data_IF_443923810528
#
_entry.id   IF_443923810528
#
_cell.length_a   1.000
_cell.length_b   1.000
_cell.length_c   1.000
_cell.angle_alpha   90.00
_cell.angle_beta   90.00
_cell.angle_gamma   90.00
#
_symmetry.space_group_name_H-M   'P 1'
#
loop_
_entity.id
_entity.type
_entity.pdbx_description
1 polymer ?
#
# COMPACT_ATOMS: atom_id res chain seq x y z
N UNK A 1 -18.07 -12.41 -9.91
CA UNK A 1 -17.26 -13.17 -10.82
C UNK A 1 -17.91 -12.72 -12.38
N UNK A 2 -16.69 -11.46 -12.30
CA UNK A 2 -16.58 -11.08 -13.76
C UNK A 2 -17.13 -11.60 -14.90
N UNK A 3 -16.67 -12.65 -15.05
CA UNK A 3 -16.96 -13.92 -16.33
C UNK A 3 -18.47 -14.56 -16.48
N UNK A 4 -19.60 -14.00 -15.40
CA UNK A 4 -20.65 -13.93 -15.61
C UNK A 4 -21.32 -12.81 -16.70
N UNK A 5 -20.60 -11.63 -16.68
CA UNK A 5 -20.84 -10.21 -17.16
C UNK A 5 -20.16 -10.43 -18.43
N UNK A 6 -18.81 -11.17 -19.11
CA UNK A 6 -18.48 -11.05 -20.60
C UNK A 6 -19.52 -11.70 -21.51
N UNK A 7 -20.05 -12.73 -21.42
CA UNK A 7 -20.71 -12.67 -22.76
C UNK A 7 -22.23 -11.54 -22.64
N UNK A 8 -21.97 -10.76 -21.45
CA UNK A 8 -23.30 -9.43 -21.71
C UNK A 8 -22.25 -8.26 -22.37
N UNK A 9 -21.14 -8.33 -21.80
CA UNK A 9 -20.16 -7.07 -22.06
C UNK A 9 -20.19 -7.43 -24.13
N UNK A 10 -20.09 -8.30 -24.54
CA UNK A 10 -20.17 -9.08 -25.80
C UNK A 10 -21.06 -8.49 -27.02
N UNK A 11 -22.68 -8.73 -26.33
CA UNK A 11 -23.57 -8.13 -26.78
C UNK A 11 -24.07 -6.89 -26.50
N UNK A 12 -23.35 -5.79 -25.91
CA UNK A 12 -23.43 -4.48 -26.00
C UNK A 12 -23.68 -4.00 -27.09
N UNK A 13 -24.33 -3.11 -27.76
CA UNK A 13 -24.17 -2.24 -28.83
C UNK A 13 -23.29 -1.38 -28.75
N UNK A 14 -22.80 -0.82 -27.71
CA UNK A 14 -21.29 0.19 -27.52
C UNK A 14 -20.52 -0.84 -26.81
N UNK A 15 -18.97 0.56 -27.03
CA UNK A 15 -18.21 -0.12 -26.41
C UNK A 15 -17.81 -0.51 -25.20
N UNK A 16 -17.13 -1.48 -24.82
CA UNK A 16 -16.99 -1.91 -23.15
C UNK A 16 -15.60 -1.91 -22.83
N UNK A 17 -15.06 -0.84 -22.40
CA UNK A 17 -13.32 -0.89 -21.94
C UNK A 17 -13.82 -1.21 -20.40
N UNK A 18 -12.83 -2.21 -19.72
CA UNK A 18 -12.77 -2.55 -18.69
C UNK A 18 -11.17 -2.65 -18.48
N UNK A 19 -10.90 -2.28 -17.02
CA UNK A 19 -9.45 -2.29 -16.74
C UNK A 19 -9.59 -3.78 -15.67
N UNK A 20 -8.35 -4.92 -16.12
CA UNK A 20 -8.67 -5.89 -15.67
C UNK A 20 -6.90 -6.74 -15.60
N UNK A 21 -6.69 -7.68 -14.29
CA UNK A 21 -5.46 -8.29 -14.19
C UNK A 21 -5.64 -9.65 -13.93
N UNK A 22 -6.76 -10.29 -13.78
CA UNK A 22 -7.30 -11.97 -14.33
C UNK A 22 -6.95 -12.44 -15.53
N UNK A 23 -5.82 -13.02 -15.85
CA UNK A 23 -5.69 -13.43 -17.09
C UNK A 23 -6.94 -14.49 -17.81
N UNK A 24 -7.67 -14.59 -17.01
CA UNK A 24 -9.17 -15.49 -17.64
C UNK A 24 -9.72 -14.90 -17.91
N UNK A 25 -10.10 -13.71 -16.83
CA UNK A 25 -11.29 -12.54 -17.30
C UNK A 25 -10.69 -11.71 -18.52
N UNK A 26 -9.55 -11.30 -19.00
CA UNK A 26 -8.96 -10.85 -19.85
C UNK A 26 -8.93 -11.45 -20.86
N UNK A 27 -8.77 -13.00 -21.28
CA UNK A 27 -8.81 -13.86 -22.12
C UNK A 27 -10.13 -13.66 -23.38
N UNK A 28 -11.05 -13.39 -22.69
CA UNK A 28 -12.54 -12.86 -23.44
C UNK A 28 -12.63 -11.55 -24.40
N UNK A 29 -11.22 -10.63 -24.01
CA UNK A 29 -11.65 -9.61 -24.66
C UNK A 29 -11.34 -9.14 -26.24
N UNK A 30 -11.80 -8.49 -27.24
CA UNK A 30 -11.44 -8.40 -28.62
C UNK A 30 -10.30 -8.27 -29.33
N UNK A 31 -9.97 -7.15 -27.88
CA UNK A 31 -8.50 -6.24 -28.19
C UNK A 31 -7.68 -5.95 -26.85
N UNK A 32 -6.58 -5.77 -26.79
CA UNK A 32 -6.10 -5.37 -25.49
C UNK A 32 -4.93 -3.76 -25.22
N UNK A 33 -5.08 -2.92 -24.77
CA UNK A 33 -3.97 -2.22 -24.46
C UNK A 33 -3.05 -2.05 -23.12
N UNK A 34 -2.00 -2.10 -23.62
CA UNK A 34 -1.16 -2.24 -22.49
C UNK A 34 -0.06 -1.66 -21.96
N UNK A 35 -0.44 -0.69 -20.79
CA UNK A 35 0.56 0.09 -20.27
C UNK A 35 1.51 -0.18 -19.43
N UNK A 36 3.04 0.27 -19.86
CA UNK A 36 3.73 0.18 -19.10
C UNK A 36 5.28 1.29 -19.73
N UNK A 37 6.34 0.96 -19.37
CA UNK A 37 6.90 -0.58 -19.33
C UNK A 37 6.43 -0.73 -17.41
N UNK A 38 6.59 0.18 -16.92
CA UNK A 38 6.43 0.42 -15.09
C UNK A 38 5.30 0.83 -14.55
N UNK A 39 5.58 1.48 -13.25
CA UNK A 39 4.50 2.57 -13.04
C UNK A 39 5.11 3.71 -12.70
N UNK A 40 4.39 4.80 -12.46
CA UNK A 40 4.38 6.10 -12.14
C UNK A 40 5.10 6.65 -13.19
N UNK A 41 6.14 7.32 -12.92
CA UNK A 41 6.86 8.06 -14.00
C UNK A 41 7.49 7.10 -14.72
N UNK A 42 7.78 6.25 -14.40
CA UNK A 42 8.50 5.01 -15.42
C UNK A 42 7.42 4.30 -16.65
N UNK A 43 5.62 4.89 -16.26
CA UNK A 43 4.58 4.30 -17.25
C UNK A 43 3.84 5.20 -17.88
N UNK A 44 2.55 4.80 -18.30
CA UNK A 44 2.24 6.15 -19.09
C UNK A 44 1.97 5.97 -20.41
N UNK A 45 2.84 4.51 -21.17
CA UNK A 45 3.04 4.24 -22.60
C UNK A 45 2.11 3.65 -22.90
N UNK A 46 2.21 3.40 -24.17
CA UNK A 46 1.23 2.57 -24.87
C UNK A 46 2.55 1.52 -25.31
N UNK A 47 2.54 0.37 -24.39
CA UNK A 47 3.95 -0.60 -24.96
C UNK A 47 2.75 -1.44 -25.70
N UNK A 48 2.03 -2.01 -25.91
CA UNK A 48 1.22 -3.26 -27.35
C UNK A 48 -0.15 -2.78 -26.97
N UNK A 49 -0.59 -2.42 -28.35
CA UNK A 49 -1.73 -2.59 -28.96
C UNK A 49 -2.61 -3.40 -30.00
N UNK A 50 -3.40 -4.23 -29.90
CA UNK A 50 -4.09 -5.03 -30.60
C UNK A 50 -4.97 -6.65 -29.95
N UNK A 51 -4.51 -7.68 -31.01
CA UNK A 51 -5.67 -8.59 -30.16
C UNK A 51 -4.95 -9.56 -29.02
N UNK A 52 -5.69 -10.26 -27.75
CA UNK A 52 -4.66 -11.12 -27.00
C UNK A 52 -3.58 -12.21 -27.60
N UNK A 53 -4.20 -12.60 -28.73
CA UNK A 53 -3.33 -13.76 -29.22
C UNK A 53 -1.67 -12.86 -29.40
N UNK A 54 -2.13 -11.70 -30.01
CA UNK A 54 -0.40 -10.71 -30.15
C UNK A 54 -0.24 -10.45 -28.85
N UNK A 55 -0.57 -9.97 -28.28
CA UNK A 55 -0.56 -9.74 -26.51
C UNK A 55 0.59 -11.04 -25.99
N UNK A 56 -0.15 -11.92 -25.77
CA UNK A 56 1.33 -13.38 -25.36
C UNK A 56 1.93 -13.73 -26.46
N UNK A 57 2.32 -13.27 -27.43
CA UNK A 57 3.12 -13.58 -27.42
C UNK A 57 4.50 -12.48 -27.42
N UNK A 58 4.24 -10.87 -27.48
CA UNK A 58 5.19 -9.78 -26.70
C UNK A 58 5.66 -10.44 -25.24
N UNK A 59 7.19 -9.51 -25.39
CA UNK A 59 7.92 -9.59 -24.11
C UNK A 59 7.73 -8.45 -23.27
N UNK A 60 6.13 -8.00 -23.41
CA UNK A 60 5.74 -7.01 -22.24
C UNK A 60 5.67 -8.06 -21.26
N UNK A 61 5.65 -7.21 -20.01
CA UNK A 61 5.66 -7.68 -18.25
C UNK A 61 3.91 -8.63 -18.15
N UNK A 62 2.70 -8.12 -18.99
CA UNK A 62 1.81 -8.68 -19.49
C UNK A 62 1.63 -9.86 -20.20
N UNK A 63 2.17 -9.77 -21.58
CA UNK A 63 2.46 -10.50 -22.50
C UNK A 63 3.32 -12.14 -21.65
N UNK A 64 4.19 -11.72 -20.86
CA UNK A 64 5.16 -12.91 -20.24
C UNK A 64 3.93 -13.63 -19.26
N UNK A 65 3.29 -12.73 -18.41
CA UNK A 65 2.59 -13.92 -17.16
C UNK A 65 1.19 -14.22 -18.04
N UNK A 66 0.55 -13.62 -18.82
CA UNK A 66 -0.51 -14.14 -19.44
C UNK A 66 -0.48 -15.20 -20.73
N UNK A 67 1.02 -15.60 -21.10
CA UNK A 67 1.18 -16.35 -21.88
C UNK A 67 2.24 -17.56 -21.21
N UNK A 68 2.41 -17.53 -19.69
CA UNK A 68 2.90 -18.21 -18.52
C UNK A 68 4.04 -18.55 -18.78
N UNK A 69 4.79 -17.90 -20.19
CA UNK A 69 6.45 -17.51 -20.30
C UNK A 69 7.17 -17.29 -18.80
N UNK A 70 6.55 -16.36 -17.95
CA UNK A 70 6.82 -16.15 -16.94
C UNK A 70 5.79 -16.63 -15.81
N UNK A 71 6.56 -17.42 -14.79
CA UNK A 71 5.63 -17.64 -13.66
C UNK A 71 6.30 -17.96 -12.14
N UNK A 72 4.98 -17.64 -11.61
CA UNK A 72 4.93 -17.47 -9.76
C UNK A 72 5.79 -18.80 -9.07
N UNK A 73 7.00 -18.41 -8.47
CA UNK A 73 7.26 -19.61 -8.26
C UNK A 73 6.78 -20.61 -6.73
N UNK A 74 6.60 -21.94 -7.28
CA UNK A 74 5.75 -22.56 -6.52
C UNK A 74 6.89 -22.84 -5.53
N UNK A 75 6.78 -22.86 -3.71
CA UNK A 75 7.56 -23.21 -3.06
C UNK A 75 7.71 -25.24 -3.38
N UNK A 76 8.87 -25.88 -3.41
CA UNK A 76 8.84 -27.47 -3.74
C UNK A 76 8.81 -27.89 -2.28
N UNK A 77 8.76 -27.68 -0.82
CA UNK A 77 8.68 -28.19 0.59
C UNK A 77 7.76 -27.19 1.24
N UNK A 78 6.55 -27.80 2.25
CA UNK A 78 6.08 -26.93 3.02
C UNK A 78 6.53 -28.21 4.25
N UNK A 79 6.89 -27.40 5.07
CA UNK A 79 6.63 -28.31 6.80
C UNK A 79 5.91 -28.27 7.32
N UNK A 80 5.68 -29.36 7.89
CA UNK A 80 4.01 -29.84 9.24
C UNK A 80 4.23 -28.91 10.09
N UNK A 81 2.64 -28.13 9.87
CA UNK A 81 2.37 -26.84 11.20
C UNK A 81 2.83 -28.39 12.57
N UNK A 82 3.21 -27.19 14.04
CA UNK A 82 3.39 -27.91 15.05
C UNK A 82 2.51 -26.64 16.09
N UNK A 83 1.93 -25.68 15.43
CA UNK A 83 1.12 -24.96 16.34
C UNK A 83 0.05 -24.08 15.37
N UNK A 84 -1.38 -24.07 16.49
CA UNK A 84 -2.49 -23.99 15.47
C UNK A 84 -2.91 -22.69 16.42
N UNK A 85 -3.71 -22.15 16.10
CA UNK A 85 -4.91 -21.33 16.40
C UNK A 85 -6.71 -22.04 16.14
N UNK A 86 -6.86 -22.88 16.85
CA UNK A 86 -8.14 -23.45 16.76
C UNK A 86 -9.47 -22.89 17.29
N UNK A 87 -10.12 -22.70 16.34
CA UNK A 87 -11.63 -22.39 16.45
C UNK A 87 -12.84 -22.95 16.42
N UNK A 88 -13.67 -23.28 17.84
CA UNK A 88 -14.49 -24.42 17.89
C UNK A 88 -16.54 -23.76 17.60
N UNK A 89 -16.64 -23.93 16.77
CA UNK A 89 -18.55 -24.09 16.72
C UNK A 89 -18.20 -22.35 16.32
N UNK A 90 -17.76 -21.88 15.28
CA UNK A 90 -17.97 -20.80 14.79
C UNK A 90 -19.54 -20.78 14.20
N UNK A 91 -20.17 -19.49 14.09
CA UNK A 91 -21.49 -19.46 13.83
C UNK A 91 -22.39 -18.13 13.37
N UNK A 92 -21.43 -17.44 13.30
CA UNK A 92 -21.80 -16.06 13.08
C UNK A 92 -22.23 -16.04 11.95
N UNK A 93 -23.31 -15.55 11.71
CA UNK A 93 -24.23 -14.74 10.06
C UNK A 93 -24.11 -16.40 9.45
N UNK A 94 -24.19 -16.79 8.38
CA UNK A 94 -24.06 -18.00 7.57
C UNK A 94 -22.78 -18.87 8.26
N UNK A 95 -21.96 -18.85 8.87
CA UNK A 95 -21.37 -20.35 9.72
C UNK A 95 -22.32 -21.01 10.13
N UNK A 96 -22.13 -22.66 9.80
CA UNK A 96 -22.92 -23.18 10.44
C UNK A 96 -22.12 -24.55 11.58
N UNK A 97 -21.78 -23.35 12.62
CA UNK A 97 -21.04 -23.99 13.62
C UNK A 97 -19.57 -24.68 13.82
N UNK A 98 -18.92 -24.03 12.71
CA UNK A 98 -17.70 -24.62 11.76
C UNK A 98 -16.89 -24.72 12.73
N UNK A 99 -15.93 -25.84 13.00
CA UNK A 99 -14.68 -26.03 13.12
C UNK A 99 -13.67 -25.77 12.28
N UNK A 100 -12.38 -24.92 13.07
CA UNK A 100 -11.38 -24.12 12.03
C UNK A 100 -9.98 -24.46 12.66
N UNK A 101 -8.81 -24.92 12.06
CA UNK A 101 -7.71 -24.74 13.00
C UNK A 101 -7.05 -24.34 11.47
N UNK A 102 -6.27 -22.92 12.15
CA UNK A 102 -5.19 -21.82 11.35
C UNK A 102 -4.02 -22.18 11.83
N UNK A 103 -2.75 -22.87 10.85
CA UNK A 103 -1.82 -23.23 11.07
C UNK A 103 -0.79 -21.93 11.38
N UNK A 104 -0.05 -21.87 12.54
CA UNK A 104 0.80 -20.61 12.86
C UNK A 104 2.42 -20.62 12.18
N UNK A 105 2.63 -20.00 11.99
CA UNK A 105 3.87 -19.39 11.30
C UNK A 105 3.79 -19.90 9.80
N UNK A 106 3.20 -19.51 9.02
CA UNK A 106 2.60 -20.05 7.68
C UNK A 106 1.69 -19.05 7.06
N UNK A 107 1.77 -19.08 5.62
CA UNK A 107 1.02 -18.06 4.80
C UNK A 107 -0.17 -19.48 4.90
N UNK A 108 -1.22 -19.09 5.19
CA UNK A 108 -2.83 -19.38 5.27
C UNK A 108 -3.26 -18.85 4.47
N UNK A 109 -4.20 -19.57 3.56
CA UNK A 109 -5.50 -18.84 2.31
C UNK A 109 -6.94 -19.02 2.73
N UNK A 110 -7.51 -18.60 2.86
CA UNK A 110 -8.88 -18.63 2.48
C UNK A 110 -9.32 -18.36 1.87
N UNK A 111 -10.00 -19.76 1.04
CA UNK A 111 -11.12 -19.03 -0.32
C UNK A 111 -12.47 -20.05 -0.56
N UNK A 112 -12.67 -19.45 -1.15
CA UNK A 112 -14.52 -19.89 -1.51
C UNK A 112 -15.20 -18.77 -2.03
N UNK A 113 -16.35 -19.13 -2.44
CA UNK A 113 -17.60 -17.95 -3.22
C UNK A 113 -17.60 -16.83 -2.29
N UNK A 114 -18.07 -16.12 -3.41
CA UNK A 114 -18.85 -14.52 -2.58
C UNK A 114 -19.57 -15.00 -1.70
N UNK A 115 -20.11 -14.50 -0.39
CA UNK A 115 -21.13 -14.65 0.44
C UNK A 115 -20.58 -15.99 1.36
N UNK A 116 -19.42 -16.53 0.98
CA UNK A 116 -19.66 -18.33 1.79
C UNK A 116 -19.13 -18.13 3.13
N UNK A 117 -19.08 -16.51 3.99
CA UNK A 117 -18.72 -16.40 5.37
C UNK A 117 -17.05 -16.04 5.68
N UNK A 118 -16.08 -16.07 4.72
CA UNK A 118 -14.90 -15.75 4.46
C UNK A 118 -14.19 -14.46 5.67
N UNK A 119 -14.76 -13.32 4.81
CA UNK A 119 -14.96 -11.96 6.05
C UNK A 119 -15.56 -12.32 7.30
N UNK A 120 -16.66 -13.12 7.56
CA UNK A 120 -17.12 -13.56 9.11
C UNK A 120 -16.65 -14.16 9.77
N UNK A 121 -15.68 -15.23 9.20
CA UNK A 121 -14.74 -16.01 10.04
C UNK A 121 -13.88 -15.24 10.29
N UNK A 122 -13.11 -14.74 9.61
CA UNK A 122 -12.10 -13.62 9.69
C UNK A 122 -11.91 -12.61 10.35
N UNK A 123 -12.88 -11.46 9.81
CA UNK A 123 -13.13 -10.51 10.66
C UNK A 123 -13.65 -10.51 11.90
N UNK A 124 -15.01 -10.76 11.83
CA UNK A 124 -16.32 -10.79 12.77
C UNK A 124 -15.78 -11.90 14.14
N UNK A 125 -14.92 -12.99 13.18
CA UNK A 125 -14.64 -14.27 14.53
C UNK A 125 -13.64 -14.31 14.78
N UNK A 126 -12.34 -14.60 14.29
CA UNK A 126 -11.06 -14.44 14.36
C UNK A 126 -10.23 -13.26 14.97
N UNK A 127 -10.13 -11.93 14.30
CA UNK A 127 -9.83 -10.81 14.00
C UNK A 127 -10.65 -10.26 15.93
N UNK A 128 -11.81 -10.15 15.73
CA UNK A 128 -12.44 -9.66 17.53
C UNK A 128 -12.69 -10.64 17.99
N UNK A 129 -12.25 -11.81 18.13
CA UNK A 129 -11.90 -12.36 19.23
C UNK A 129 -10.51 -12.77 20.20
N UNK A 130 -9.21 -12.17 19.47
CA UNK A 130 -7.79 -12.32 19.42
C UNK A 130 -8.13 -10.55 19.68
N UNK A 131 -8.42 -9.48 19.50
CA UNK A 131 -8.56 -8.11 19.84
C UNK A 131 -9.11 -8.06 21.30
N UNK A 132 -10.11 -8.60 21.76
CA UNK A 132 -11.21 -8.51 22.91
C UNK A 132 -10.76 -9.57 23.82
N UNK A 133 -9.93 -10.63 23.06
CA UNK A 133 -9.32 -11.45 24.05
C UNK A 133 -9.83 -12.28 25.20
N UNK A 134 -11.08 -12.60 24.03
CA UNK A 134 -12.33 -13.77 24.16
C UNK A 134 -13.20 -14.01 23.04
N UNK A 135 -13.81 -15.47 23.19
CA UNK A 135 -14.20 -15.95 21.92
C UNK A 135 -15.27 -14.93 21.43
N UNK A 136 -15.44 -14.56 20.26
CA UNK A 136 -16.53 -14.09 19.51
C UNK A 136 -17.17 -14.42 18.49
N UNK A 137 -18.44 -14.78 18.22
CA UNK A 137 -19.00 -15.27 17.51
C UNK A 137 -18.57 -16.76 17.60
N UNK A 138 -18.07 -17.74 18.18
CA UNK A 138 -17.76 -19.40 18.11
C UNK A 138 -17.75 -19.37 19.57
N UNK A 139 -18.08 -20.98 19.94
CA UNK A 139 -17.87 -21.72 20.81
C UNK A 139 -16.39 -21.43 22.03
N UNK A 140 -15.39 -21.75 21.45
CA UNK A 140 -14.22 -21.56 21.86
C UNK A 140 -12.71 -21.02 21.03
N UNK A 141 -11.93 -20.72 21.41
CA UNK A 141 -10.79 -20.14 20.29
C UNK A 141 -9.37 -20.80 21.58
N UNK A 142 -8.91 -21.77 21.16
CA UNK A 142 -7.43 -22.06 21.87
C UNK A 142 -6.47 -22.16 20.98
N UNK A 143 -4.83 -21.73 21.40
CA UNK A 143 -4.24 -21.24 20.97
C UNK A 143 -3.49 -20.33 21.88
N UNK A 144 -2.24 -19.81 21.05
CA UNK A 144 -1.22 -18.71 21.80
C UNK A 144 -1.97 -17.17 21.52
N UNK A 145 -1.25 -16.74 22.64
CA UNK A 145 -1.82 -15.43 22.84
C UNK A 145 -1.37 -14.69 21.26
N UNK A 146 -2.03 -14.44 20.11
CA UNK A 146 -1.69 -13.31 19.34
C UNK A 146 -2.32 -12.09 19.35
N UNK A 147 -1.62 -10.65 18.71
CA UNK A 147 -2.41 -9.73 18.34
C UNK A 147 -2.61 -9.81 16.79
N UNK A 148 -4.08 -9.39 16.48
CA UNK A 148 -4.25 -9.23 15.15
C UNK A 148 -3.98 -8.46 14.44
N UNK A 149 -4.08 -8.20 13.55
CA UNK A 149 -3.66 -7.07 12.81
C UNK A 149 -4.17 -7.29 11.25
N UNK A 150 -5.40 -6.44 10.85
CA UNK A 150 -5.87 -6.59 9.52
C UNK A 150 -5.48 -5.58 8.85
N UNK A 151 -4.87 -5.48 7.56
CA UNK A 151 -4.52 -4.96 6.31
C UNK A 151 -5.72 -5.09 5.50
N UNK A 152 -6.02 -3.89 5.23
CA UNK A 152 -6.94 -3.58 4.13
C UNK A 152 -6.45 -1.99 2.88
N UNK A 153 -7.50 -2.41 2.30
CA UNK A 153 -7.50 -1.19 1.24
C UNK A 153 -7.89 0.33 1.40
N UNK A 154 -8.56 0.25 3.02
CA UNK A 154 -9.10 1.57 3.35
C UNK A 154 -7.81 2.80 2.92
N UNK A 155 -7.95 4.07 2.76
CA UNK A 155 -6.77 5.01 2.86
C UNK A 155 -5.99 5.04 4.69
N UNK A 156 -4.46 5.19 4.06
CA UNK A 156 -4.04 5.60 5.29
C UNK A 156 -4.40 6.58 6.10
N UNK A 157 -5.05 7.54 5.42
CA UNK A 157 -5.23 8.69 6.29
C UNK A 157 -6.75 9.29 5.44
N UNK A 158 -7.93 9.96 6.09
CA UNK A 158 -8.47 10.68 5.44
C UNK A 158 -8.56 11.72 4.95
N UNK A 159 -7.29 12.11 4.89
CA UNK A 159 -7.20 13.88 4.25
C UNK A 159 -5.68 13.56 3.97
N UNK A 160 -4.93 14.74 2.99
CA UNK A 160 -3.78 15.34 2.20
C UNK A 160 -3.24 15.53 3.44
N UNK A 161 -3.22 15.29 4.70
CA UNK A 161 -1.96 15.93 5.51
C UNK A 161 -0.92 14.45 5.89
N UNK A 162 -1.72 13.00 5.62
CA UNK A 162 -0.86 11.92 5.63
C UNK A 162 -0.86 11.82 4.11
N UNK A 163 0.61 11.08 4.43
CA UNK A 163 1.35 10.61 3.00
C UNK A 163 2.25 9.45 3.65
N UNK A 164 2.94 8.60 2.65
CA UNK A 164 4.28 7.46 2.35
C UNK A 164 4.93 7.73 3.78
N UNK A 165 5.73 9.22 3.64
CA UNK A 165 6.52 9.62 4.85
C UNK A 165 5.83 9.18 6.37
N UNK A 166 5.33 10.31 6.74
CA UNK A 166 4.35 9.94 7.76
C UNK A 166 3.88 8.77 8.72
N UNK A 167 3.45 8.27 7.72
CA UNK A 167 2.76 7.07 8.05
C UNK A 167 3.66 6.02 8.31
N UNK A 168 5.19 5.99 7.48
CA UNK A 168 6.51 5.00 7.86
C UNK A 168 6.91 5.17 8.97
N UNK A 169 6.78 6.59 9.34
CA UNK A 169 7.55 7.52 10.07
C UNK A 169 9.11 7.74 9.24
N UNK A 170 9.38 7.34 7.86
CA UNK A 170 10.43 7.70 7.57
C UNK A 170 10.44 9.57 7.41
N UNK A 171 9.35 10.31 7.94
CA UNK A 171 9.36 11.72 8.38
C UNK A 171 10.35 11.90 9.14
N UNK A 172 9.96 11.13 10.18
CA UNK A 172 10.82 11.33 11.54
C UNK A 172 12.30 11.74 11.45
N UNK A 173 13.60 10.35 10.16
CA UNK A 173 14.33 10.64 10.39
C UNK A 173 14.81 11.60 9.44
N UNK A 174 13.84 11.96 7.73
CA UNK A 174 14.40 13.45 7.33
C UNK A 174 14.52 14.75 8.03
N UNK A 175 13.23 14.61 8.96
CA UNK A 175 13.28 16.07 9.64
C UNK A 175 14.66 16.01 10.76
N UNK A 176 15.02 15.03 11.05
CA UNK A 176 16.19 15.50 11.54
C UNK A 176 17.39 15.36 11.39
N UNK A 177 17.77 15.26 10.02
CA UNK A 177 18.68 15.64 9.21
C UNK A 177 18.53 16.53 8.29
N UNK A 178 17.83 17.17 8.54
CA UNK A 178 17.63 18.61 7.56
C UNK A 178 17.69 19.60 8.68
N UNK A 179 17.19 18.96 10.02
CA UNK A 179 17.82 19.98 11.25
C UNK A 179 18.67 20.14 11.45
N UNK A 180 19.75 19.24 11.53
CA UNK A 180 20.99 19.18 11.50
C UNK A 180 21.89 19.92 10.13
N UNK A 181 21.48 20.21 9.05
CA UNK A 181 22.09 20.46 8.13
C UNK A 181 21.74 22.08 8.00
N UNK A 182 20.80 22.72 8.48
CA UNK A 182 20.11 24.02 8.44
C UNK A 182 20.19 25.17 9.87
N UNK A 183 20.17 24.46 10.50
CA UNK A 183 20.67 25.12 12.10
C UNK A 183 19.28 25.01 12.27
N UNK A 184 18.02 25.20 11.49
CA UNK A 184 16.36 25.24 12.28
C UNK A 184 16.03 23.75 12.72
N UNK A 185 15.18 24.21 13.94
CA UNK A 185 14.42 23.28 15.09
C UNK A 185 14.19 21.94 14.17
N UNK A 186 13.57 20.56 14.53
CA UNK A 186 13.40 19.45 14.08
C UNK A 186 11.41 19.85 13.63
N UNK A 187 11.02 20.80 14.97
CA UNK A 187 9.64 21.17 14.44
C UNK A 187 8.97 21.88 13.39
N UNK A 188 10.19 22.40 13.04
CA UNK A 188 10.30 23.41 11.17
C UNK A 188 9.98 22.53 10.11
N UNK A 189 10.54 21.72 10.21
CA UNK A 189 10.75 20.68 9.03
C UNK A 189 9.56 19.75 9.39
N UNK A 190 8.23 19.69 10.22
CA UNK A 190 7.24 19.26 10.21
C UNK A 190 6.05 19.79 9.94
N UNK A 191 5.27 20.01 8.45
CA UNK A 191 4.21 20.47 8.55
C UNK A 191 2.64 20.05 9.19
N UNK A 192 2.95 19.37 10.37
CA UNK A 192 1.90 18.90 11.46
C UNK A 192 2.51 20.31 12.39
N UNK A 193 2.99 21.00 12.63
CA UNK A 193 3.72 21.82 13.31
C UNK A 193 3.53 23.32 12.78
N UNK A 194 3.21 24.26 13.59
CA UNK A 194 2.57 25.56 13.24
C UNK A 194 4.30 26.49 12.88
N UNK A 195 5.27 26.01 13.52
CA UNK A 195 6.53 26.37 13.20
C UNK A 195 7.10 26.28 11.82
N UNK A 196 6.70 25.43 11.04
CA UNK A 196 7.61 25.22 9.89
C UNK A 196 6.03 25.28 8.62
N UNK A 197 4.58 24.53 9.12
CA UNK A 197 3.83 24.62 8.05
C UNK A 197 3.53 26.12 7.80
N UNK A 198 2.84 25.63 6.49
CA UNK A 198 1.98 26.58 5.55
C UNK A 198 0.92 27.12 6.49
N UNK A 199 1.18 28.61 6.82
CA UNK A 199 -0.03 29.12 7.35
C UNK A 199 -1.49 28.94 6.71
N UNK A 200 -1.93 29.10 5.52
CA UNK A 200 -3.18 29.43 4.82
C UNK A 200 -3.45 27.89 4.56
N UNK A 201 -2.98 26.72 4.61
CA UNK A 201 -3.43 25.32 4.29
C UNK A 201 -3.07 24.52 5.79
N UNK A 202 -2.24 24.97 6.67
CA UNK A 202 -2.11 24.40 7.74
C UNK A 202 -1.14 23.24 7.94
N UNK A 203 -0.63 23.30 6.44
CA UNK A 203 0.43 22.24 6.37
C UNK A 203 -0.33 21.00 6.03
N UNK A 204 -1.26 21.10 5.28
CA UNK A 204 -2.08 20.11 4.58
C UNK A 204 -1.93 19.84 2.87
N UNK A 205 -1.45 20.97 2.08
CA UNK A 205 -0.91 21.22 0.78
C UNK A 205 -1.62 21.57 0.48
N UNK A 206 -3.08 21.60 0.30
CA UNK A 206 -4.59 21.82 0.03
C UNK A 206 -5.90 23.16 0.86
N UNK A 207 -6.47 23.00 0.42
CA UNK A 207 -7.65 23.65 0.90
C UNK A 207 -9.28 22.34 0.56
N UNK A 208 -9.53 22.36 1.67
CA UNK A 208 -10.69 21.72 1.49
C UNK A 208 -12.21 22.37 0.98
N UNK A 209 -12.75 21.88 0.13
CA UNK A 209 -13.90 22.72 -0.39
C UNK A 209 -15.29 21.57 -0.24
N UNK A 210 -16.10 22.05 1.25
CA UNK A 210 -16.91 21.06 0.77
C UNK A 210 -18.01 21.12 0.35
N UNK A 211 -18.53 20.32 -0.08
CA UNK A 211 -19.74 20.29 -1.08
C UNK A 211 -20.89 19.72 -0.53
N UNK A 212 -22.25 20.30 -0.42
CA UNK A 212 -23.39 19.84 0.48
C UNK A 212 -23.62 18.37 -0.73
N UNK A 213 -23.77 17.44 0.55
CA UNK A 213 -23.42 15.73 0.28
C UNK A 213 -22.95 15.13 -0.96
N UNK A 214 -21.52 15.72 -1.27
CA UNK A 214 -20.48 15.25 -1.60
C UNK A 214 -19.51 15.55 -0.62
N UNK A 215 -18.77 14.16 -1.60
CA UNK A 215 -17.26 14.16 -0.06
C UNK A 215 -16.76 15.21 -0.84
N UNK A 216 -15.70 15.48 0.61
CA UNK A 216 -15.19 16.65 0.27
C UNK A 216 -13.71 16.63 -1.11
N UNK A 217 -13.73 18.09 -1.53
CA UNK A 217 -12.75 17.54 -3.11
C UNK A 217 -11.45 19.01 -1.83
N UNK A 218 -10.55 18.43 -2.51
CA UNK A 218 -9.45 19.25 -2.48
C UNK A 218 -8.68 20.10 -3.43
N UNK A 219 -8.58 21.29 -3.32
CA UNK A 219 -7.91 22.31 -4.28
C UNK A 219 -6.18 22.27 -3.93
N UNK A 220 -5.62 22.83 -4.72
CA UNK A 220 -4.18 22.69 -4.39
C UNK A 220 -3.80 24.60 -3.67
N UNK A 221 -3.42 24.31 -2.53
CA UNK A 221 -3.03 25.57 -1.82
C UNK A 221 -2.32 26.30 -2.89
N UNK A 222 -2.86 28.01 -2.67
CA UNK A 222 -2.66 28.72 -3.97
C UNK A 222 -0.97 29.57 -2.96
N UNK A 223 -0.59 28.96 -2.22
CA UNK A 223 0.69 30.47 -1.21
C UNK A 223 1.57 29.06 -1.23
N UNK A 224 1.30 28.06 -1.20
CA UNK A 224 2.49 26.82 -1.22
C UNK A 224 2.68 26.12 -2.50
N UNK A 225 1.71 25.55 -2.90
CA UNK A 225 1.46 24.96 -4.45
C UNK A 225 1.69 23.53 -3.81
N UNK A 226 1.00 23.00 -3.28
CA UNK A 226 1.11 22.09 -2.49
C UNK A 226 2.61 21.01 -1.73
N UNK A 227 3.55 22.67 -1.25
CA UNK A 227 4.61 22.24 -1.00
C UNK A 227 4.35 22.26 0.70
N UNK A 228 3.64 22.54 1.17
CA UNK A 228 3.20 22.22 2.44
C UNK A 228 3.62 22.91 3.88
N UNK A 229 4.75 23.95 3.79
CA UNK A 229 5.90 24.64 4.28
C UNK A 229 5.79 26.29 3.95
N UNK A 230 6.18 26.51 5.08
CA UNK A 230 6.08 27.99 5.43
C UNK A 230 7.20 28.86 4.32
N UNK A 231 7.89 29.72 3.78
CA UNK A 231 8.57 30.28 3.34
C UNK A 231 10.06 30.49 3.76
N UNK A 232 10.06 30.29 5.01
CA UNK A 232 11.94 30.06 5.50
C UNK A 232 11.78 28.62 5.66
N UNK A 233 11.07 27.65 5.84
CA UNK A 233 11.61 26.06 5.59
C UNK A 233 12.47 26.33 4.01
N UNK A 234 11.12 27.03 3.21
CA UNK A 234 11.47 26.59 1.84
C UNK A 234 12.70 27.13 0.88
N UNK A 235 13.35 27.92 1.94
CA UNK A 235 14.49 28.67 1.44
C UNK A 235 15.76 27.69 2.30
N UNK A 236 15.65 26.87 2.66
CA UNK A 236 16.80 25.99 3.38
C UNK A 236 16.46 24.71 2.37
N UNK A 237 17.89 24.36 1.93
CA UNK A 237 18.19 22.82 1.38
C UNK A 237 18.85 22.37 1.72
N UNK A 238 19.19 21.08 1.21
CA UNK A 238 19.87 19.90 1.85
C UNK A 238 21.48 19.66 0.57
N UNK A 239 22.34 19.18 0.90
CA UNK A 239 22.86 18.70 -0.62
C UNK A 239 22.32 17.31 -0.40
N UNK A 240 22.16 16.33 -1.45
CA UNK A 240 22.24 15.21 -2.08
C UNK A 240 22.85 14.75 -3.09
N UNK A 241 24.27 14.27 -2.85
CA UNK A 241 25.17 14.07 -4.46
C UNK A 241 25.50 15.29 -4.39
N UNK A 242 24.96 16.12 -5.99
CA UNK A 242 25.66 16.92 -6.61
C UNK A 242 24.37 18.11 -6.56
N UNK A 243 23.15 17.88 -6.05
CA UNK A 243 22.09 18.42 -5.75
C UNK A 243 21.70 18.70 -4.75
N UNK A 244 20.78 19.97 -4.56
CA UNK A 244 20.42 20.52 -3.07
C UNK A 244 18.97 20.74 -3.29
N UNK A 245 18.15 19.93 -2.44
CA UNK A 245 16.79 19.86 -2.07
C UNK A 245 16.07 20.70 -1.04
N UNK A 246 15.21 21.52 -1.07
CA UNK A 246 14.48 21.45 -0.27
C UNK A 246 13.60 20.59 0.45
N UNK A 247 13.18 20.49 1.57
CA UNK A 247 12.29 19.25 2.45
C UNK A 247 11.13 18.77 1.47
N UNK A 248 10.59 19.84 1.08
CA UNK A 248 9.38 20.11 -0.17
C UNK A 248 9.39 18.93 -1.26
N UNK A 249 10.95 19.33 -1.88
CA UNK A 249 11.18 19.12 -3.15
C UNK A 249 11.61 17.28 -2.75
N UNK A 250 12.55 16.91 -1.65
CA UNK A 250 13.04 15.77 -1.22
C UNK A 250 11.82 14.89 -1.51
N UNK A 251 10.51 15.34 -0.75
CA UNK A 251 9.82 14.48 -0.40
C UNK A 251 8.52 14.11 -1.53
N UNK A 252 9.07 14.95 -3.05
CA UNK A 252 8.26 14.76 -4.07
C UNK A 252 9.10 13.68 -4.93
N UNK A 253 10.14 13.42 -4.30
CA UNK A 253 10.83 12.30 -5.47
C UNK A 253 10.46 11.19 -4.87
N UNK A 254 10.34 9.81 -5.92
CA UNK A 254 9.89 8.83 -5.87
C UNK A 254 10.81 7.82 -4.70
N UNK A 255 10.16 7.00 -3.88
CA UNK A 255 10.78 6.24 -3.01
C UNK A 255 12.33 5.57 -3.79
N UNK A 256 12.24 5.08 -5.16
CA UNK A 256 13.63 4.72 -5.92
C UNK A 256 14.44 5.89 -5.67
N UNK A 257 14.35 6.96 -5.88
CA UNK A 257 15.36 7.91 -6.31
C UNK A 257 15.68 8.18 -4.92
N UNK A 258 14.80 8.30 -3.97
CA UNK A 258 15.21 8.39 -2.37
C UNK A 258 15.91 7.31 -1.94
N UNK A 259 16.13 6.19 -2.27
CA UNK A 259 16.87 5.19 -1.96
C UNK A 259 17.94 5.20 -2.62
N UNK A 260 18.81 6.04 -3.53
CA UNK A 260 19.79 6.00 -4.55
C UNK A 260 20.47 6.81 -3.94
N UNK A 261 19.99 8.31 -3.19
CA UNK A 261 20.14 9.54 -2.96
C UNK A 261 20.80 9.19 -1.57
N UNK A 262 19.96 8.18 -0.75
CA UNK A 262 20.17 7.32 0.53
C UNK A 262 21.51 6.54 0.71
N UNK A 263 21.85 6.07 -0.26
CA UNK A 263 23.04 4.89 -0.13
C UNK A 263 24.21 5.82 0.40
N UNK A 264 24.13 6.98 0.00
CA UNK A 264 25.91 7.72 -0.28
C UNK A 264 25.46 8.74 1.64
N UNK A 265 24.65 8.38 1.95
CA UNK A 265 24.27 9.53 3.19
C UNK A 265 25.30 8.96 4.48
N UNK A 266 25.79 9.71 5.20
CA UNK A 266 26.55 9.38 6.16
C UNK A 266 26.43 10.32 7.18
N UNK A 267 25.33 11.26 7.30
CA UNK A 267 25.17 12.22 8.40
C UNK A 267 24.54 12.08 9.63
N UNK A 268 23.25 10.92 9.10
CA UNK A 268 22.23 10.44 10.25
C UNK A 268 23.32 9.62 11.61
N UNK A 269 23.43 9.17 12.22
CA UNK A 269 23.67 8.40 13.18
C UNK A 269 23.42 7.13 12.39
N UNK A 270 24.46 6.19 13.14
CA UNK A 270 24.75 4.70 12.37
C UNK A 270 23.25 3.90 12.59
N UNK A 271 22.52 3.94 13.82
CA UNK A 271 21.32 3.60 13.55
C UNK A 271 20.23 4.29 13.40
N UNK A 272 19.66 5.22 12.76
CA UNK A 272 18.86 6.11 12.09
C UNK A 272 18.98 5.79 10.56
N UNK A 273 20.26 5.81 10.20
CA UNK A 273 20.56 5.03 8.48
C UNK A 273 20.37 4.00 8.46
N UNK A 274 20.30 2.77 9.19
CA UNK A 274 20.26 1.65 9.34
C UNK A 274 18.56 1.63 9.20
N UNK A 275 17.85 2.45 9.91
CA UNK A 275 16.29 2.23 10.16
C UNK A 275 15.87 2.67 9.12
N UNK A 276 16.22 3.93 8.32
CA UNK A 276 16.23 4.81 7.15
C UNK A 276 16.00 3.78 6.01
N UNK A 277 17.40 3.12 5.60
CA UNK A 277 17.88 2.26 4.78
C UNK A 277 16.35 1.46 4.62
N UNK A 278 16.52 0.51 5.77
CA UNK A 278 15.43 -0.48 6.22
C UNK A 278 13.99 0.04 5.45
N UNK A 279 13.64 1.04 5.96
CA UNK A 279 12.25 1.34 5.67
C UNK A 279 12.32 1.86 4.40
N UNK A 280 12.75 2.14 3.64
CA UNK A 280 12.74 2.80 2.00
C UNK A 280 12.82 1.19 1.18
N UNK A 281 13.84 0.39 1.56
CA UNK A 281 14.22 -1.18 0.92
C UNK A 281 12.61 -1.95 1.10
N UNK A 282 11.97 -1.50 2.44
CA UNK A 282 11.00 -2.76 2.44
C UNK A 282 9.92 -2.01 1.58
N UNK A 283 10.03 -0.32 1.45
CA UNK A 283 8.75 0.11 0.24
C UNK A 283 9.09 -0.31 -0.55
N UNK A 284 10.19 -0.50 -1.50
CA UNK A 284 10.73 -1.19 -2.71
C UNK A 284 10.42 -2.57 -3.16
N UNK A 285 10.76 -3.58 -2.02
CA UNK A 285 10.34 -4.69 -1.97
C UNK A 285 9.08 -5.09 -2.19
N UNK A 286 7.94 -4.19 -1.80
CA UNK A 286 6.62 -4.13 -2.20
C UNK A 286 6.04 -3.67 -3.42
N UNK A 287 7.32 -3.01 -4.29
CA UNK A 287 6.40 -2.25 -5.56
C UNK A 287 6.37 -0.88 -5.54
N UNK A 288 6.62 0.03 -4.05
CA UNK A 288 6.15 1.12 -4.23
C UNK A 288 7.46 1.95 -4.78
N UNK A 289 8.35 1.68 -5.65
CA UNK A 289 9.16 2.53 -5.74
C UNK A 289 8.70 3.71 -6.71
N UNK A 290 8.21 3.31 -6.98
CA UNK A 290 7.17 5.06 -8.58
C UNK A 290 6.43 5.64 -7.38
N UNK A 291 6.08 5.48 -6.44
CA UNK A 291 5.08 6.31 -5.46
C UNK A 291 6.56 7.51 -5.10
N UNK A 292 5.68 8.73 -4.93
CA UNK A 292 6.30 9.79 -4.33
C UNK A 292 6.00 9.85 -2.30
N UNK A 293 6.95 10.19 -1.82
CA UNK A 293 7.18 10.31 -0.65
C UNK A 293 6.25 11.05 0.34
N UNK A 294 6.29 11.88 -0.21
CA UNK A 294 5.06 12.80 0.12
C UNK A 294 3.56 12.61 -0.31
N UNK A 295 3.43 11.67 -1.34
CA UNK A 295 1.79 11.45 -2.09
C UNK A 295 1.21 11.61 -0.93
N UNK A 296 -0.06 12.79 -1.02
CA UNK A 296 -1.50 12.77 -0.55
C UNK A 296 -2.02 11.44 -0.20
N UNK A 297 -2.28 10.93 0.84
CA UNK A 297 -3.23 9.99 0.69
C UNK A 297 -4.54 9.45 0.38
N UNK A 298 -5.11 10.82 0.30
CA UNK A 298 -6.87 10.71 -0.55
C UNK A 298 -6.08 10.58 -2.29
N UNK A 299 -5.08 10.40 -2.63
CA UNK A 299 -4.44 10.62 -4.12
C UNK A 299 -3.79 8.55 -3.85
N UNK A 300 -3.71 8.13 -3.35
CA UNK A 300 -3.40 6.51 -3.47
C UNK A 300 -4.39 5.58 -3.66
N UNK A 301 -3.95 4.33 -4.52
CA UNK A 301 -5.00 3.89 -4.93
C UNK A 301 -5.09 2.71 -3.72
N UNK A 302 -6.09 1.93 -3.50
CA UNK A 302 -6.77 1.07 -2.45
C UNK A 302 -5.47 -0.10 -2.22
N UNK A 303 -4.63 -0.64 -3.18
CA UNK A 303 -3.50 -1.05 -2.92
C UNK A 303 -2.40 -0.70 -3.06
N UNK A 304 -2.35 0.40 -3.56
CA UNK A 304 -0.96 1.58 -2.79
C UNK A 304 -1.15 1.53 -1.27
N UNK A 305 -2.25 2.06 -0.39
CA UNK A 305 -2.56 1.97 0.51
C UNK A 305 -2.37 0.96 1.33
N UNK A 306 -2.83 -0.20 1.39
CA UNK A 306 -2.91 -1.39 1.80
C UNK A 306 -1.23 -1.93 1.93
N UNK A 307 -0.18 -1.70 0.94
CA UNK A 307 0.81 -2.36 0.66
C UNK A 307 1.89 -0.94 1.69
N UNK A 308 1.75 0.24 1.91
CA UNK A 308 1.94 0.58 3.05
C UNK A 308 1.65 0.31 4.13
N UNK A 309 0.67 0.20 4.14
CA UNK A 309 0.26 -0.78 5.66
C UNK A 309 1.34 -1.65 5.88
N UNK A 310 0.96 -2.06 5.15
CA UNK A 310 1.86 -4.02 5.23
C UNK A 310 3.47 -3.34 5.71
N UNK A 311 4.01 -2.69 5.01
CA UNK A 311 5.30 -2.22 5.66
C UNK A 311 5.54 -2.41 6.62
N UNK A 312 4.52 -1.61 7.57
CA UNK A 312 5.35 -1.66 9.19
C UNK A 312 5.52 -2.95 9.51
N UNK A 313 4.89 -4.05 8.73
CA UNK A 313 4.73 -5.33 9.91
C UNK A 313 6.26 -6.59 9.05
N UNK A 314 6.34 -5.97 7.64
CA UNK A 314 7.60 -6.21 6.25
C UNK A 314 8.72 -6.22 7.31
N UNK A 315 9.18 -5.10 7.87
CA UNK A 315 10.61 -4.67 8.28
C UNK A 315 11.12 -5.21 9.74
N UNK A 316 10.19 -5.78 10.32
CA UNK A 316 10.08 -5.96 12.02
C UNK A 316 10.80 -7.37 12.11
N UNK A 317 12.01 -7.42 12.41
CA UNK A 317 12.90 -9.14 12.98
C UNK A 317 12.09 -9.90 13.64
N UNK A 318 10.58 -9.92 14.03
CA UNK A 318 9.37 -10.78 14.12
C UNK A 318 8.11 -10.20 13.96
N UNK A 319 7.45 -10.93 13.46
CA UNK A 319 6.07 -11.04 13.67
C UNK A 319 5.56 -11.89 15.29
N UNK A 320 6.45 -12.53 15.83
CA UNK A 320 6.10 -12.78 16.77
C UNK A 320 5.05 -12.76 17.38
N UNK A 321 4.57 -13.26 17.90
CA UNK A 321 3.06 -13.55 18.63
C UNK A 321 1.58 -12.22 17.80
N UNK A 322 2.03 -12.30 16.55
CA UNK A 322 1.30 -11.35 15.40
C UNK A 322 0.58 -11.93 14.97
N UNK A 323 -0.47 -11.97 14.15
CA UNK A 323 -1.16 -12.48 13.00
C UNK A 323 -1.54 -11.29 12.16
N UNK A 324 -1.07 -11.43 11.04
CA UNK A 324 -1.42 -10.17 9.74
C UNK A 324 -2.33 -11.04 9.33
N UNK A 325 -3.95 -10.27 9.19
CA UNK A 325 -4.73 -10.83 8.01
C UNK A 325 -4.80 -9.60 6.86
N UNK A 326 -4.86 -10.02 5.94
CA UNK A 326 -4.91 -9.73 4.28
C UNK A 326 -6.35 -9.58 3.85
N UNK A 327 -6.98 -8.53 3.46
CA UNK A 327 -8.05 -8.56 2.58
C UNK A 327 -7.99 -8.63 1.23
N UNK A 328 -8.10 -9.55 0.37
CA UNK A 328 -7.80 -9.36 -1.25
C UNK A 328 -6.16 -8.72 -1.31
N UNK A 329 -5.44 -8.57 -0.84
CA UNK A 329 -3.92 -8.41 -1.28
C UNK A 329 -4.04 -8.31 -2.88
N UNK A 330 -4.51 -8.59 -3.85
CA UNK A 330 -4.33 -9.30 -5.13
C UNK A 330 -5.09 -7.81 -5.95
N UNK A 331 -6.36 -7.31 -4.84
CA UNK A 331 -6.98 -6.45 -6.05
C UNK A 331 -6.16 -5.47 -6.14
N UNK A 332 -6.58 -5.16 -8.05
CA UNK A 332 -5.61 -3.85 -8.24
C UNK A 332 -4.39 -4.28 -8.70
N UNK A 333 -3.50 -5.36 -8.27
CA UNK A 333 -2.15 -6.02 -8.86
C UNK A 333 -1.68 -6.93 -9.69
#
# INVERSE_FOLDING_TARGET
NIIKFLPIFHKMPGPVIFVEHDRIAASVADNAIDLGPGAGSSGGSIIFQGSLSELWETDTPTGKFFSLKKKVLVPKKRSQPTLFLKIEGASMHNLKEIDVEIPLNRLTVISGVSGSGKTTLIESVVHSSLVKKKSIGCKKITGPSLKSVMVDQSPIGKNPRSNPATYTKISELIRKLYAKETGLSISHFSFNRPEGACQTCKGMGALEIRLRHLPSSWIICPDCKQARFNEEVLKKTVKFGDNAYTISEFYNLSIAEIADLIKKENRLSLNDLKKLKRMIQTLLDIGLGYLSLGQPSPTLSGGEAQRIKLSKYLGKSSLQNQIIILDEPSTGL
#
